data_IF_378132065894
#
_entry.id   IF_378132065894
#
_cell.length_a   1.000
_cell.length_b   1.000
_cell.length_c   1.000
_cell.angle_alpha   90.00
_cell.angle_beta   90.00
_cell.angle_gamma   90.00
#
_symmetry.space_group_name_H-M   'P 1'
#
loop_
_entity.id
_entity.type
_entity.pdbx_description
1 polymer ?
#
# COMPACT_ATOMS: atom_id res chain seq x y z
N UNK A 1 -12.59 6.52 -5.85
CA UNK A 1 -11.13 7.68 -5.33
C UNK A 1 -10.35 7.30 -5.90
N UNK A 2 -9.54 8.39 -6.34
CA UNK A 2 -8.15 8.17 -7.26
C UNK A 2 -6.92 8.01 -6.55
N UNK A 3 -5.81 7.78 -7.24
CA UNK A 3 -4.76 7.69 -6.26
C UNK A 3 -4.03 8.39 -5.49
N UNK A 4 -4.05 9.57 -5.43
CA UNK A 4 -3.70 10.36 -4.77
C UNK A 4 -4.85 10.33 -3.49
N UNK A 5 -6.11 9.86 -3.76
CA UNK A 5 -6.86 10.09 -2.22
C UNK A 5 -7.05 8.76 -1.57
N UNK A 6 -6.19 7.60 -2.36
CA UNK A 6 -5.70 7.09 -1.03
C UNK A 6 -4.31 6.85 -0.42
N UNK A 7 -3.91 7.36 -1.28
CA UNK A 7 -2.41 7.54 -0.12
C UNK A 7 -2.21 7.42 0.94
N UNK A 8 -3.66 8.62 1.95
CA UNK A 8 -4.00 8.14 3.47
C UNK A 8 -4.42 7.27 4.18
N UNK A 9 -5.55 6.55 3.23
CA UNK A 9 -5.82 5.03 3.61
C UNK A 9 -5.02 4.29 3.50
N UNK A 10 -3.77 4.30 2.46
CA UNK A 10 -3.36 2.78 2.47
C UNK A 10 -2.15 2.75 3.28
N UNK A 11 -1.60 4.33 3.77
CA UNK A 11 -0.61 4.66 4.62
C UNK A 11 -1.16 4.37 5.86
N UNK A 12 -2.50 4.47 6.36
CA UNK A 12 -3.16 4.14 7.80
C UNK A 12 -3.00 2.63 7.96
N UNK A 13 -2.86 1.69 6.79
CA UNK A 13 -2.79 0.47 6.70
C UNK A 13 -1.44 -0.31 7.32
N UNK A 14 -0.44 0.68 6.54
CA UNK A 14 0.75 0.58 6.87
C UNK A 14 1.78 0.97 8.00
N UNK A 15 0.93 1.96 9.01
CA UNK A 15 1.21 2.65 9.88
C UNK A 15 0.68 1.81 11.07
N UNK A 16 -0.39 0.94 10.96
CA UNK A 16 -0.84 -0.21 11.84
C UNK A 16 0.62 -1.39 12.22
N UNK A 17 0.87 -1.96 10.66
CA UNK A 17 2.05 -2.59 11.11
C UNK A 17 3.46 -1.98 11.32
N UNK A 18 3.39 -0.80 11.40
CA UNK A 18 4.55 -0.48 11.67
C UNK A 18 4.46 1.01 12.44
N UNK A 19 4.17 1.05 12.94
CA UNK A 19 3.64 2.23 14.55
C UNK A 19 5.06 3.72 14.43
N UNK A 20 5.97 3.15 14.27
CA UNK A 20 7.23 4.41 14.16
C UNK A 20 6.90 5.08 12.96
N UNK A 21 6.30 4.75 11.79
CA UNK A 21 6.07 5.10 10.66
C UNK A 21 5.75 7.08 10.99
N UNK A 22 6.36 7.96 10.02
CA UNK A 22 5.70 9.37 9.56
C UNK A 22 5.20 9.23 8.78
N UNK A 23 3.81 9.67 8.45
CA UNK A 23 3.18 9.64 6.74
C UNK A 23 3.90 10.66 6.23
N UNK A 24 4.32 11.65 7.04
CA UNK A 24 4.77 12.97 5.87
C UNK A 24 6.56 12.70 5.15
N UNK A 25 7.02 11.06 5.81
CA UNK A 25 8.65 11.15 5.71
C UNK A 25 8.55 10.32 4.63
N UNK A 26 7.44 9.39 3.92
CA UNK A 26 7.24 8.51 3.03
C UNK A 26 7.52 9.14 1.78
N UNK A 27 8.13 8.80 0.67
CA UNK A 27 8.07 9.27 -0.34
C UNK A 27 7.62 7.97 -1.44
N UNK A 28 6.31 8.73 -2.11
CA UNK A 28 5.36 7.57 -2.86
C UNK A 28 6.14 7.11 -3.99
N UNK A 29 7.58 7.67 -4.38
CA UNK A 29 8.00 7.25 -5.60
C UNK A 29 8.93 6.20 -5.37
N UNK A 30 9.50 6.11 -3.96
CA UNK A 30 10.89 5.23 -3.63
C UNK A 30 9.82 3.73 -2.96
N UNK A 31 10.67 2.72 -3.10
CA UNK A 31 10.14 1.37 -2.33
C UNK A 31 10.30 1.51 -1.21
N UNK A 32 8.60 1.15 -0.79
CA UNK A 32 8.59 1.09 0.64
C UNK A 32 9.53 0.16 1.93
N UNK A 33 9.73 -0.68 1.37
CA UNK A 33 10.95 -1.35 2.16
C UNK A 33 11.85 -0.89 2.75
N UNK A 34 12.33 -0.49 1.28
CA UNK A 34 13.85 0.59 1.78
C UNK A 34 13.47 1.92 2.80
N UNK A 35 12.15 2.33 2.87
CA UNK A 35 12.11 3.42 4.05
C UNK A 35 11.67 2.84 5.17
N UNK A 36 11.08 1.63 5.13
CA UNK A 36 10.06 1.43 6.68
C UNK A 36 10.98 0.01 6.79
N UNK A 37 11.34 -0.40 8.11
CA UNK A 37 11.68 -1.33 8.25
C UNK A 37 11.07 -2.45 8.63
N UNK A 38 10.21 -3.48 7.22
CA UNK A 38 9.69 -4.65 7.03
C UNK A 38 10.49 -5.83 6.81
N UNK A 39 9.93 -6.87 7.15
CA UNK A 39 10.46 -7.92 6.81
C UNK A 39 8.88 -8.84 6.02
N UNK A 40 9.48 -9.74 5.78
CA UNK A 40 8.65 -10.25 4.55
C UNK A 40 7.35 -10.83 4.89
N UNK A 41 7.33 -11.20 6.29
CA UNK A 41 5.69 -11.15 6.86
C UNK A 41 5.07 -10.35 6.28
N UNK A 42 5.79 -8.90 7.76
CA UNK A 42 4.72 -7.50 7.53
C UNK A 42 4.48 -7.09 6.47
N UNK A 43 5.27 -6.98 5.37
CA UNK A 43 5.48 -6.77 4.04
C UNK A 43 3.85 -7.70 3.60
N UNK A 44 3.59 -9.10 3.74
CA UNK A 44 2.68 -9.63 3.58
C UNK A 44 1.41 -9.00 3.70
N UNK A 45 0.94 -9.15 5.23
CA UNK A 45 0.39 -8.59 6.46
C UNK A 45 0.07 -7.49 5.52
N UNK A 46 0.90 -6.41 5.26
CA UNK A 46 0.33 -4.84 4.92
C UNK A 46 -0.68 -5.03 3.14
N UNK A 47 -0.30 -5.92 2.41
CA UNK A 47 -0.71 -6.63 0.94
C UNK A 47 -2.05 -7.16 1.24
N UNK A 48 -2.10 -8.09 2.59
CA UNK A 48 -3.39 -8.57 2.64
C UNK A 48 -4.43 -7.48 3.12
N UNK A 49 -3.81 -6.60 4.05
CA UNK A 49 -4.88 -5.67 4.96
C UNK A 49 -5.05 -4.59 3.66
N UNK A 50 -4.30 -4.22 2.84
CA UNK A 50 -4.97 -3.21 1.37
C UNK A 50 -5.74 -4.26 1.04
N UNK A 51 -6.21 -5.19 0.55
CA UNK A 51 -6.51 -6.27 -0.24
C UNK A 51 -7.99 -6.18 0.52
N UNK A 52 -7.83 -6.02 1.66
CA UNK A 52 -9.31 -6.41 2.74
C UNK A 52 -10.11 -4.96 2.93
N UNK A 53 -9.45 -4.07 2.89
CA UNK A 53 -10.05 -2.70 3.25
C UNK A 53 -10.21 -2.03 2.01
N UNK A 54 -10.08 -2.34 0.96
CA UNK A 54 -10.44 -2.27 -0.05
C UNK A 54 -11.08 -2.85 -1.21
N UNK A 55 -11.18 -4.01 -0.96
CA UNK A 55 -12.22 -5.03 -1.24
C UNK A 55 -11.10 -5.43 -2.42
N UNK A 56 -9.82 -4.94 -3.03
CA UNK A 56 -9.55 -5.17 -4.39
C UNK A 56 -8.58 -7.04 -4.05
N UNK A 57 -8.73 -7.55 -5.14
CA UNK A 57 -7.76 -9.18 -5.12
C UNK A 57 -6.54 -8.31 -6.06
N UNK A 58 -5.05 -9.07 -5.23
CA UNK A 58 -4.15 -8.86 -5.22
C UNK A 58 -3.30 -10.10 -5.49
N UNK A 59 -3.16 -10.67 -6.74
CA UNK A 59 -2.76 -11.99 -6.81
C UNK A 59 -1.19 -11.72 -6.28
N UNK A 60 -0.25 -12.82 -5.92
CA UNK A 60 0.96 -12.63 -5.91
C UNK A 60 2.05 -12.60 -6.65
N UNK A 61 1.28 -13.28 -8.18
CA UNK A 61 2.02 -12.45 -9.38
C UNK A 61 2.45 -10.93 -9.40
N UNK A 62 1.37 -10.02 -8.77
CA UNK A 62 1.63 -8.54 -8.96
C UNK A 62 2.15 -7.99 -7.87
N UNK A 63 2.78 -8.93 -6.52
CA UNK A 63 3.32 -8.30 -5.50
C UNK A 63 4.53 -7.45 -5.81
N UNK A 64 5.70 -8.03 -6.41
CA UNK A 64 6.48 -7.57 -7.06
C UNK A 64 6.30 -6.15 -7.81
N UNK A 65 5.55 -5.91 -8.45
CA UNK A 65 5.15 -4.42 -9.04
C UNK A 65 4.68 -3.63 -7.88
N UNK A 66 3.95 -3.82 -6.86
CA UNK A 66 3.78 -2.86 -5.55
C UNK A 66 4.46 -2.88 -4.77
N UNK A 67 6.01 -2.57 -4.72
CA UNK A 67 6.97 -1.98 -4.15
C UNK A 67 7.07 -0.27 -3.55
N UNK A 68 6.35 0.26 -4.62
CA UNK A 68 5.89 1.89 -4.27
C UNK A 68 4.45 2.06 -3.53
N UNK A 69 4.77 3.17 -2.48
CA UNK A 69 3.09 3.65 -2.37
C UNK A 69 2.65 4.12 -3.71
N UNK A 70 3.12 4.45 -4.66
CA UNK A 70 2.43 5.08 -5.77
C UNK A 70 1.88 4.27 -6.57
N UNK A 71 2.90 2.89 -7.00
CA UNK A 71 1.97 1.82 -7.33
C UNK A 71 1.33 1.26 -6.77
N UNK A 72 0.88 0.92 -5.23
CA UNK A 72 0.14 0.55 -4.63
C UNK A 72 -1.58 1.35 -5.02
N UNK A 73 -1.38 2.56 -4.60
CA UNK A 73 -2.72 3.47 -4.92
C UNK A 73 -3.05 3.39 -6.30
N UNK A 74 -2.28 3.25 -7.39
CA UNK A 74 -3.02 3.29 -8.99
C UNK A 74 -3.07 2.20 -9.19
N UNK A 75 -2.71 0.58 -8.27
CA UNK A 75 -3.21 -0.66 -8.66
C UNK A 75 -4.84 -0.53 -7.85
N UNK A 76 -4.80 -0.26 -6.31
CA UNK A 76 -6.15 -0.11 -6.33
C UNK A 76 -6.95 0.82 -6.96
N UNK A 77 -6.83 2.19 -7.10
CA UNK A 77 -7.90 3.22 -7.79
C UNK A 77 -8.24 2.45 -9.52
N UNK A 78 -7.22 1.15 -9.84
CA UNK A 78 -7.94 0.91 -11.25
C UNK A 78 -8.81 -0.25 -10.67
N UNK A 79 -9.01 -0.71 -9.56
CA UNK A 79 -9.35 -2.38 -9.60
C UNK A 79 -10.51 -2.10 -8.73
N UNK A 80 -10.76 -1.30 -7.84
CA UNK A 80 -11.36 -1.04 -6.69
C UNK A 80 -13.00 -0.61 -7.39
N UNK A 81 -14.38 -1.03 -7.62
CA UNK A 81 -15.12 -0.76 -7.96
C UNK A 81 -15.94 0.61 -7.49
N UNK A 82 -15.35 1.08 -6.70
CA UNK A 82 -15.73 2.24 -5.86
C UNK A 82 -15.03 3.58 -6.06
N UNK A 83 -13.80 3.22 -7.13
CA UNK A 83 -12.94 4.30 -6.91
C UNK A 83 -13.00 5.02 -8.56
N UNK A 84 -13.56 4.80 -9.50
CA UNK A 84 -14.12 5.09 -10.38
C UNK A 84 -15.14 6.10 -10.29
#
# INVERSE_FOLDING_TARGET
MNANELRGPVLVELKRIAPELEEGDVDPGKPLRDQVDLDSMDWLNFLIAVHQRFGVEIPEADYAALDTLDAICAYVAARNPQAS
#
